data_IF_265120790654
#
_entry.id   IF_265120790654
#
_cell.length_a   1.000
_cell.length_b   1.000
_cell.length_c   1.000
_cell.angle_alpha   90.00
_cell.angle_beta   90.00
_cell.angle_gamma   90.00
#
_symmetry.space_group_name_H-M   'P 1'
#
loop_
_entity.id
_entity.type
_entity.pdbx_description
1 polymer ?
#
# COMPACT_ATOMS: atom_id res chain seq x y z
N UNK A 1 38.75 -8.85 55.66
CA UNK A 1 36.92 -8.61 55.10
C UNK A 1 36.94 -8.46 53.50
N UNK A 2 35.73 -8.79 53.16
CA UNK A 2 35.67 -9.12 51.67
C UNK A 2 35.15 -8.09 50.76
N UNK A 3 35.58 -7.97 49.47
CA UNK A 3 34.61 -7.44 48.27
C UNK A 3 33.13 -7.14 47.75
N UNK A 4 32.63 -7.32 48.96
CA UNK A 4 31.03 -7.08 48.79
C UNK A 4 30.01 -6.03 49.40
N UNK A 5 31.34 -4.79 50.04
CA UNK A 5 30.21 -4.20 50.43
C UNK A 5 30.43 -2.82 49.56
N UNK A 6 30.83 -2.70 48.53
CA UNK A 6 30.43 -1.60 47.94
C UNK A 6 28.97 -1.44 47.17
N UNK A 7 28.44 -2.70 46.41
CA UNK A 7 27.02 -2.94 45.78
C UNK A 7 25.66 -2.26 46.00
N UNK A 8 25.49 -1.51 47.71
CA UNK A 8 24.67 -1.31 48.11
C UNK A 8 24.44 0.22 47.77
N UNK A 9 24.40 0.67 46.61
CA UNK A 9 24.14 2.51 46.48
C UNK A 9 23.79 2.35 45.10
N UNK A 10 22.77 3.05 44.72
CA UNK A 10 22.33 3.28 43.48
C UNK A 10 21.67 2.42 42.33
N UNK A 11 21.03 1.23 42.70
CA UNK A 11 19.49 1.11 42.29
C UNK A 11 18.06 2.37 42.10
N UNK A 12 18.61 2.54 41.35
CA UNK A 12 17.54 3.92 41.07
C UNK A 12 17.76 4.59 39.45
N UNK A 13 17.03 3.90 38.66
CA UNK A 13 16.74 4.16 37.51
C UNK A 13 17.45 4.78 36.39
N UNK A 14 18.75 4.23 35.71
CA UNK A 14 19.15 4.90 34.53
C UNK A 14 18.01 5.14 33.52
N UNK A 15 17.27 6.22 33.65
CA UNK A 15 16.65 6.81 32.15
C UNK A 15 17.51 7.35 31.93
N UNK A 16 18.03 7.00 30.56
CA UNK A 16 18.82 7.46 29.89
C UNK A 16 18.70 8.97 29.05
N UNK A 17 19.53 9.58 29.57
CA UNK A 17 19.11 11.27 29.62
C UNK A 17 18.89 11.71 28.19
N UNK A 18 18.78 10.87 27.17
CA UNK A 18 18.55 11.46 25.79
C UNK A 18 16.83 11.44 25.85
N UNK A 19 16.07 10.60 26.85
CA UNK A 19 15.01 10.21 26.85
C UNK A 19 14.16 11.21 27.50
N UNK A 20 14.52 11.71 28.71
CA UNK A 20 14.12 13.03 29.80
C UNK A 20 14.29 13.84 28.75
N UNK A 21 15.31 14.47 28.19
CA UNK A 21 15.08 15.92 27.59
C UNK A 21 14.48 15.90 26.19
N UNK A 22 13.52 14.85 25.81
CA UNK A 22 12.26 14.47 25.15
C UNK A 22 11.47 14.84 25.41
N UNK A 23 10.91 14.33 26.79
CA UNK A 23 9.63 14.01 27.39
C UNK A 23 9.81 15.42 28.57
N UNK A 24 10.81 16.34 29.03
CA UNK A 24 10.77 17.81 29.41
C UNK A 24 10.23 18.95 28.02
N UNK A 25 10.27 18.11 26.70
CA UNK A 25 9.90 18.98 25.92
C UNK A 25 8.16 19.02 24.56
N UNK A 26 8.04 18.16 25.57
CA UNK A 26 6.32 17.34 24.87
C UNK A 26 5.80 18.43 25.74
N UNK A 27 4.84 19.39 24.92
CA UNK A 27 4.33 20.27 24.69
C UNK A 27 2.81 19.18 25.24
N UNK A 28 2.11 19.68 26.40
CA UNK A 28 1.10 18.88 27.56
C UNK A 28 -0.14 19.23 26.52
N UNK A 29 0.04 19.19 25.37
CA UNK A 29 -1.78 19.25 24.66
C UNK A 29 -1.82 18.25 24.21
N UNK A 30 -3.05 17.69 24.92
CA UNK A 30 -3.49 16.40 24.73
C UNK A 30 -3.91 16.00 23.34
N UNK A 31 -4.39 17.27 22.77
CA UNK A 31 -4.95 17.26 21.11
C UNK A 31 -4.20 17.04 20.33
N UNK A 32 -3.02 17.84 20.42
CA UNK A 32 -1.67 17.62 19.24
C UNK A 32 -0.89 16.43 19.64
N UNK A 33 -1.01 15.49 20.30
CA UNK A 33 -0.47 14.29 20.54
C UNK A 33 -1.01 13.82 20.22
N UNK A 34 -2.32 13.33 20.63
CA UNK A 34 -3.25 12.37 19.86
C UNK A 34 -2.95 12.67 18.12
N UNK A 35 -3.29 13.34 17.57
CA UNK A 35 -3.08 13.95 16.29
C UNK A 35 -1.70 13.55 15.91
N UNK A 36 -0.39 13.83 16.31
CA UNK A 36 0.41 13.19 16.15
C UNK A 36 0.53 11.68 15.79
N UNK A 37 0.09 10.94 16.83
CA UNK A 37 -0.14 9.35 17.19
C UNK A 37 -0.87 9.42 16.06
N UNK A 38 -1.99 9.55 15.58
CA UNK A 38 -2.55 8.94 14.42
C UNK A 38 -2.06 9.26 13.08
N UNK A 39 -1.58 10.37 13.02
CA UNK A 39 -0.91 10.49 11.67
C UNK A 39 -0.15 9.92 11.29
N UNK A 40 0.90 9.62 12.50
CA UNK A 40 2.05 8.09 12.26
C UNK A 40 1.32 6.90 11.77
N UNK A 41 -0.08 6.62 12.84
CA UNK A 41 -0.18 5.27 12.61
C UNK A 41 -1.06 5.01 11.26
N UNK A 42 -1.37 6.47 11.05
CA UNK A 42 -2.23 6.15 9.26
C UNK A 42 -0.98 5.81 8.19
N UNK A 43 0.08 6.87 8.57
CA UNK A 43 1.19 6.56 7.85
C UNK A 43 2.11 5.24 7.78
N UNK A 44 2.01 4.55 8.36
CA UNK A 44 2.26 2.96 8.71
C UNK A 44 1.41 2.22 8.19
N UNK A 45 0.17 2.69 8.27
CA UNK A 45 -1.15 1.85 7.62
C UNK A 45 -0.82 1.94 6.10
N UNK A 46 -1.04 2.83 5.53
CA UNK A 46 -0.78 3.19 4.18
C UNK A 46 0.68 2.87 3.91
N UNK A 47 1.82 2.62 4.30
CA UNK A 47 2.97 2.32 3.94
C UNK A 47 2.84 0.15 3.69
N UNK A 48 2.12 -0.07 4.60
CA UNK A 48 1.77 -1.77 5.08
C UNK A 48 0.75 -2.12 3.66
N UNK A 49 -0.37 -1.36 3.34
CA UNK A 49 -0.82 -1.12 2.18
C UNK A 49 -0.20 -1.05 1.10
N UNK A 50 0.09 0.01 0.72
CA UNK A 50 1.34 0.04 -0.39
C UNK A 50 1.83 -1.47 -0.66
N UNK A 51 2.60 -2.16 0.15
CA UNK A 51 3.11 -3.16 0.52
C UNK A 51 1.99 -4.62 -0.02
N UNK A 52 1.18 -4.47 0.49
CA UNK A 52 0.05 -5.42 0.29
C UNK A 52 -0.27 -5.41 -1.52
N UNK A 53 -0.83 -3.93 -2.07
CA UNK A 53 -0.95 -3.48 -3.47
C UNK A 53 0.20 -4.44 -3.85
N UNK A 54 1.43 -3.81 -3.70
CA UNK A 54 2.40 -4.36 -4.99
C UNK A 54 2.60 -5.90 -4.65
N UNK A 55 2.43 -6.90 -3.65
CA UNK A 55 2.04 -8.40 -3.72
C UNK A 55 0.98 -8.72 -4.64
N UNK A 56 -0.30 -7.84 -4.36
CA UNK A 56 -1.44 -8.66 -5.19
C UNK A 56 -1.01 -8.17 -6.69
N UNK A 57 -0.72 -7.25 -7.31
CA UNK A 57 -0.37 -7.02 -8.49
C UNK A 57 0.65 -7.86 -9.06
N UNK A 58 1.77 -8.11 -7.95
CA UNK A 58 3.02 -9.37 -8.71
C UNK A 58 1.99 -10.93 -9.07
N UNK A 59 0.58 -10.92 -8.43
CA UNK A 59 0.30 -12.53 -8.49
C UNK A 59 -0.81 -11.97 -9.52
N UNK A 60 -1.34 -10.63 -10.11
CA UNK A 60 -2.34 -10.74 -11.36
C UNK A 60 -1.14 -11.22 -12.44
N UNK A 61 -2.30 -11.87 -13.40
CA UNK A 61 -1.48 -12.62 -14.49
C UNK A 61 -1.06 -13.42 -14.35
N UNK A 62 -0.04 -14.63 -13.07
CA UNK A 62 0.00 -15.42 -13.26
C UNK A 62 -1.22 -16.58 -13.00
N UNK A 63 -0.22 -17.69 -12.51
CA UNK A 63 -1.23 -18.82 -12.12
C UNK A 63 -2.22 -18.91 -11.02
N UNK A 64 -1.84 -17.97 -10.03
CA UNK A 64 -1.97 -17.76 -8.86
C UNK A 64 -3.49 -16.60 -8.81
N UNK A 65 -3.44 -16.04 -9.71
CA UNK A 65 -4.48 -15.15 -10.02
C UNK A 65 -5.54 -15.69 -9.98
N UNK A 66 -6.44 -15.01 -9.24
CA UNK A 66 -7.76 -15.16 -8.97
C UNK A 66 -8.80 -14.14 -8.77
N UNK A 67 -10.23 -13.96 -8.81
CA UNK A 67 -10.77 -13.08 -8.63
C UNK A 67 -10.72 -12.15 -7.01
N UNK A 68 -11.28 -13.45 -6.25
CA UNK A 68 -10.89 -12.63 -5.37
C UNK A 68 -9.76 -11.57 -4.89
N UNK A 69 -7.86 -11.98 -5.55
CA UNK A 69 -7.19 -10.81 -5.60
C UNK A 69 -6.98 -9.52 -6.24
N UNK A 70 -8.42 -9.64 -7.13
CA UNK A 70 -8.67 -8.09 -7.81
C UNK A 70 -9.38 -7.19 -6.99
N UNK A 71 -10.59 -8.26 -6.12
CA UNK A 71 -11.82 -7.19 -5.39
C UNK A 71 -10.43 -6.56 -3.90
N UNK A 72 -9.81 -7.74 -3.50
CA UNK A 72 -8.81 -7.31 -2.59
C UNK A 72 -7.66 -6.14 -2.71
N UNK A 73 -7.56 -6.04 -4.05
CA UNK A 73 -6.57 -5.02 -4.93
C UNK A 73 -7.34 -3.56 -4.63
N UNK A 74 -8.48 -3.37 -5.62
CA UNK A 74 -9.33 -2.85 -5.53
C UNK A 74 -9.69 -1.99 -3.51
N UNK A 75 -10.17 -2.87 -2.98
CA UNK A 75 -10.45 -2.85 -1.97
C UNK A 75 -9.57 -1.89 -0.82
N UNK A 76 -8.11 -2.44 -0.82
CA UNK A 76 -6.74 -1.83 -0.49
C UNK A 76 -6.45 -0.81 -1.01
N UNK A 77 -6.92 -0.12 -2.43
CA UNK A 77 -6.85 1.00 -3.10
C UNK A 77 -7.62 1.74 -2.86
N UNK A 78 -8.79 1.94 -2.15
CA UNK A 78 -9.85 2.64 -1.85
C UNK A 78 -9.52 2.60 -0.38
N UNK A 79 -9.24 1.88 0.59
CA UNK A 79 -8.65 2.16 1.64
C UNK A 79 -7.39 3.35 1.98
N UNK A 80 -6.30 2.89 0.90
CA UNK A 80 -5.12 3.57 1.22
C UNK A 80 -5.78 4.82 0.68
N UNK A 81 -6.15 5.18 0.08
CA UNK A 81 -6.81 6.71 -1.06
C UNK A 81 -7.18 7.37 0.21
N UNK A 82 -8.18 6.64 0.90
CA UNK A 82 -8.87 7.50 2.02
C UNK A 82 -7.68 7.75 3.38
N UNK A 83 -7.37 6.40 3.63
CA UNK A 83 -6.17 6.91 4.44
C UNK A 83 -4.90 8.22 4.29
N UNK A 84 -4.93 8.31 2.63
CA UNK A 84 -3.82 9.54 2.10
C UNK A 84 -4.62 11.12 2.61
N UNK A 85 -5.96 10.61 2.64
CA UNK A 85 -6.94 12.11 2.16
C UNK A 85 -6.98 12.48 3.49
N UNK A 86 -7.13 12.11 4.34
CA UNK A 86 -7.82 11.89 5.84
C UNK A 86 -5.89 12.51 6.40
N UNK A 87 -4.96 11.71 6.00
CA UNK A 87 -3.50 11.67 6.44
C UNK A 87 -3.49 13.48 6.31
N UNK A 88 -3.51 14.15 4.86
CA UNK A 88 -3.72 15.01 4.78
C UNK A 88 -4.73 16.25 5.41
N UNK A 89 -5.78 16.09 5.44
CA UNK A 89 -6.42 16.87 6.60
C UNK A 89 -5.74 17.41 8.21
N UNK A 90 -5.52 15.86 8.53
CA UNK A 90 -4.86 15.89 9.93
C UNK A 90 -3.24 16.91 9.71
N UNK A 91 -2.57 16.68 8.50
CA UNK A 91 -1.31 17.49 8.40
C UNK A 91 -2.04 18.75 8.85
N UNK A 92 -2.73 19.11 8.11
CA UNK A 92 -2.96 20.68 7.69
C UNK A 92 -3.30 20.95 9.14
N UNK A 93 -4.32 19.98 9.93
CA UNK A 93 -4.67 20.52 11.33
C UNK A 93 -3.76 20.66 12.16
N UNK A 94 -2.30 19.95 12.30
CA UNK A 94 -1.39 19.94 13.08
C UNK A 94 -0.81 21.44 12.93
N UNK A 95 -0.82 22.21 11.62
CA UNK A 95 0.34 23.16 11.76
C UNK A 95 -0.78 24.55 12.26
N UNK A 96 -2.29 24.01 12.71
CA UNK A 96 -2.92 25.30 13.27
C UNK A 96 -2.78 24.96 15.04
N UNK A 97 -1.91 24.27 15.70
CA UNK A 97 -1.36 24.14 16.73
C UNK A 97 -0.17 24.85 17.29
N UNK A 98 -0.38 26.18 17.69
CA UNK A 98 0.55 26.86 17.92
C UNK A 98 1.46 26.39 19.63
N UNK A 99 2.74 26.48 19.12
CA UNK A 99 3.61 26.56 20.39
C UNK A 99 3.53 27.20 21.36
N UNK A 100 3.54 27.58 22.71
CA UNK A 100 3.42 28.11 23.74
C UNK A 100 4.31 29.17 24.08
N UNK A 101 5.84 28.78 23.92
CA UNK A 101 6.65 29.10 24.08
C UNK A 101 8.07 28.71 22.98
N UNK A 102 8.88 29.55 22.69
CA UNK A 102 9.67 29.14 21.37
C UNK A 102 10.47 28.64 21.12
N UNK A 103 10.33 27.66 22.17
CA UNK A 103 11.16 26.34 22.08
C UNK A 103 9.94 25.05 21.73
N UNK A 104 9.04 25.20 22.17
CA UNK A 104 7.85 24.48 21.61
C UNK A 104 7.67 24.71 20.32
N UNK A 105 7.22 25.76 19.69
CA UNK A 105 7.45 26.67 18.60
C UNK A 105 8.02 25.59 17.58
N UNK A 106 9.55 25.96 17.38
CA UNK A 106 10.56 25.39 17.31
C UNK A 106 10.29 23.81 16.94
N UNK A 107 10.19 22.99 18.01
CA UNK A 107 10.01 21.73 18.15
C UNK A 107 8.88 20.98 17.21
N UNK A 108 7.70 21.74 17.43
CA UNK A 108 6.43 21.41 16.64
C UNK A 108 6.65 21.55 15.04
N UNK A 109 7.57 22.25 14.71
CA UNK A 109 7.45 22.90 13.70
C UNK A 109 8.43 21.89 13.00
N UNK A 110 9.29 21.21 13.52
CA UNK A 110 10.79 20.12 13.09
C UNK A 110 9.26 19.13 13.00
N UNK A 111 8.65 18.57 14.10
CA UNK A 111 7.82 17.31 14.35
C UNK A 111 6.56 17.79 12.94
N UNK A 112 6.44 18.62 12.37
CA UNK A 112 5.67 18.77 11.12
C UNK A 112 6.35 18.36 10.18
N UNK A 113 7.03 19.16 10.36
CA UNK A 113 8.07 18.55 8.57
C UNK A 113 8.47 17.89 8.78
N UNK A 114 8.88 16.97 9.76
CA UNK A 114 9.13 15.42 9.85
C UNK A 114 7.88 14.60 8.99
N UNK A 115 6.24 14.93 9.56
CA UNK A 115 5.30 14.07 9.14
C UNK A 115 4.78 14.36 7.86
N UNK A 116 5.24 15.63 7.52
CA UNK A 116 4.92 15.97 5.93
C UNK A 116 5.21 15.27 4.91
N UNK A 117 7.22 15.12 5.47
CA UNK A 117 7.93 14.81 4.48
C UNK A 117 7.69 12.91 4.26
N UNK A 118 7.23 12.53 5.34
CA UNK A 118 6.80 11.24 5.80
C UNK A 118 5.28 10.68 5.23
N UNK A 119 4.60 11.76 5.03
CA UNK A 119 3.57 11.37 4.18
C UNK A 119 3.69 11.97 2.53
N UNK A 120 4.88 12.51 2.55
CA UNK A 120 4.85 12.76 1.14
C UNK A 120 5.19 11.76 0.30
N UNK A 121 6.13 10.60 1.13
CA UNK A 121 6.77 9.36 0.90
C UNK A 121 5.60 8.40 0.36
N UNK A 122 4.73 8.64 1.37
CA UNK A 122 3.62 7.57 1.20
C UNK A 122 2.48 8.14 -0.22
N UNK A 123 2.34 9.46 -0.23
CA UNK A 123 1.83 9.90 -1.19
C UNK A 123 2.69 9.12 -2.76
N UNK A 124 4.31 9.00 -2.82
CA UNK A 124 4.48 8.67 -4.37
C UNK A 124 4.74 7.30 -4.10
N UNK A 125 5.01 6.58 -3.46
CA UNK A 125 4.47 5.02 -2.92
C UNK A 125 3.03 4.74 -3.62
N UNK A 126 2.41 5.15 -3.23
CA UNK A 126 0.42 4.89 -3.38
C UNK A 126 0.24 5.27 -5.14
N UNK A 127 0.73 6.30 -5.28
CA UNK A 127 1.11 6.83 -6.96
C UNK A 127 1.16 6.40 -7.90
N UNK A 128 2.55 5.55 -7.21
CA UNK A 128 3.23 4.48 -8.32
C UNK A 128 2.41 3.05 -8.50
N UNK A 129 2.11 2.56 -6.93
CA UNK A 129 1.25 1.22 -7.18
C UNK A 129 -0.60 1.51 -8.05
N UNK A 130 -0.62 2.64 -7.81
CA UNK A 130 -1.92 2.98 -8.28
C UNK A 130 -1.65 2.77 -10.35
N UNK A 131 -0.29 3.54 -10.33
CA UNK A 131 -0.22 3.27 -12.03
C UNK A 131 0.25 1.86 -12.50
N UNK A 132 1.14 1.41 -11.49
CA UNK A 132 1.12 0.07 -11.86
C UNK A 132 0.47 -1.17 -11.72
N UNK A 133 -0.93 -0.87 -11.13
CA UNK A 133 -2.34 -1.80 -11.10
C UNK A 133 -2.97 -1.15 -11.97
N UNK A 134 -2.95 -0.14 -12.57
CA UNK A 134 -3.65 0.23 -14.22
C UNK A 134 -3.02 -0.18 -15.58
N UNK A 135 -1.77 -0.29 -15.54
CA UNK A 135 -1.03 -0.59 -16.16
C UNK A 135 -1.38 -2.55 -16.18
N UNK A 136 -0.96 -3.13 -15.32
CA UNK A 136 -1.46 -4.70 -15.37
C UNK A 136 -2.56 -5.18 -15.63
N UNK A 137 -3.42 -4.38 -15.14
CA UNK A 137 -4.77 -4.19 -15.54
C UNK A 137 -5.61 -4.34 -17.26
N UNK A 138 -4.70 -3.11 -17.49
CA UNK A 138 -5.03 -3.07 -18.62
C UNK A 138 -4.44 -3.98 -19.58
N UNK A 139 -3.43 -4.31 -19.28
CA UNK A 139 -2.15 -5.62 -19.91
C UNK A 139 -3.25 -7.15 -20.16
N UNK A 140 -3.62 -7.37 -18.88
CA UNK A 140 -4.81 -8.58 -18.84
C UNK A 140 -6.02 -8.30 -19.32
N UNK A 141 -6.83 -7.44 -19.41
CA UNK A 141 -7.94 -6.50 -20.31
C UNK A 141 -7.53 -7.14 -21.84
N UNK A 142 -6.45 -6.36 -22.69
CA UNK A 142 -6.14 -6.75 -24.05
C UNK A 142 -5.40 -8.11 -24.13
N UNK A 143 -5.00 -8.61 -23.40
CA UNK A 143 -4.60 -9.82 -23.02
C UNK A 143 -5.96 -11.58 -23.46
N UNK A 144 -7.02 -11.09 -22.42
CA UNK A 144 -8.11 -11.52 -22.50
C UNK A 144 -9.00 -11.24 -23.70
N UNK A 145 -9.02 -10.18 -24.45
CA UNK A 145 -9.14 -10.00 -25.68
C UNK A 145 -9.38 -10.25 -26.51
N UNK A 146 -7.67 -10.56 -26.98
CA UNK A 146 -6.89 -11.30 -28.03
C UNK A 146 -6.94 -12.46 -27.84
N UNK A 147 -7.02 -12.95 -26.47
CA UNK A 147 -7.54 -15.10 -26.57
C UNK A 147 -8.94 -14.88 -26.88
N UNK A 148 -9.58 -14.27 -26.28
CA UNK A 148 -11.15 -14.64 -26.83
C UNK A 148 -11.06 -14.09 -28.37
N UNK A 149 -10.52 -13.61 -28.93
CA UNK A 149 -10.41 -13.33 -30.77
C UNK A 149 -9.74 -14.59 -31.47
N UNK A 150 -8.64 -15.10 -31.01
CA UNK A 150 -7.71 -16.28 -30.87
C UNK A 150 -9.03 -17.37 -31.27
N UNK A 151 -9.71 -17.73 -29.56
CA UNK A 151 -10.67 -18.83 -29.63
C UNK A 151 -11.57 -18.57 -30.94
N UNK A 152 -11.96 -17.39 -30.96
CA UNK A 152 -13.26 -17.29 -31.69
C UNK A 152 -12.81 -17.82 -33.12
N UNK A 153 -11.52 -17.41 -33.26
CA UNK A 153 -11.09 -17.68 -34.82
C UNK A 153 -11.05 -19.33 -35.01
N UNK A 154 -9.93 -19.93 -34.12
CA UNK A 154 -9.85 -21.33 -33.42
C UNK A 154 -11.35 -21.89 -34.44
N UNK A 155 -12.06 -21.59 -33.61
CA UNK A 155 -13.33 -22.53 -33.46
C UNK A 155 -14.45 -21.97 -34.91
N UNK A 156 -14.06 -20.96 -35.82
CA UNK A 156 -14.35 -21.01 -36.93
C UNK A 156 -14.08 -21.66 -37.94
N UNK A 157 -12.27 -21.88 -37.86
CA UNK A 157 -11.22 -22.83 -38.86
C UNK A 157 -11.99 -24.15 -38.75
N UNK A 158 -12.63 -24.71 -37.37
CA UNK A 158 -12.61 -25.92 -36.57
C UNK A 158 -13.96 -26.50 -37.73
N UNK A 159 -14.84 -25.13 -37.52
CA UNK A 159 -15.88 -25.29 -38.63
C UNK A 159 -15.83 -25.45 -39.99
N UNK A 160 -15.23 -24.57 -40.04
CA UNK A 160 -15.14 -25.06 -41.75
C UNK A 160 -14.23 -26.37 -42.46
N UNK A 161 -13.04 -27.12 -41.21
CA UNK A 161 -12.94 -28.35 -41.49
C UNK A 161 -13.54 -29.28 -41.15
N UNK A 162 -14.26 -29.40 -40.24
CA UNK A 162 -15.87 -30.05 -40.35
C UNK A 162 -16.56 -30.17 -41.27
N UNK A 163 -17.48 -29.51 -42.60
CA UNK A 163 -17.76 -28.63 -43.42
C UNK A 163 -17.33 -29.71 -44.60
N UNK A 164 -15.62 -29.22 -44.88
CA UNK A 164 -14.69 -29.37 -45.40
C UNK A 164 -14.69 -31.46 -45.57
N UNK A 165 -14.20 -31.99 -44.59
CA UNK A 165 -14.16 -33.30 -44.18
C UNK A 165 -15.48 -34.23 -44.61
N UNK A 166 -16.44 -33.75 -44.05
CA UNK A 166 -18.11 -33.64 -44.29
C UNK A 166 -18.50 -33.97 -45.57
N UNK A 167 -18.15 -32.79 -46.86
CA UNK A 167 -18.28 -32.65 -47.97
C UNK A 167 -17.71 -33.89 -48.75
N UNK A 168 -16.23 -33.86 -48.41
CA UNK A 168 -14.99 -34.82 -48.89
C UNK A 168 -15.98 -36.73 -48.57
N UNK A 169 -16.15 -36.94 -47.31
CA UNK A 169 -16.78 -38.33 -47.38
C UNK A 169 -17.68 -38.37 -48.29
N UNK A 170 -19.02 -37.28 -48.31
CA UNK A 170 -20.32 -37.48 -49.45
C UNK A 170 -19.87 -37.92 -50.96
N UNK A 171 -18.88 -37.22 -51.17
CA UNK A 171 -18.02 -37.47 -52.52
C UNK A 171 -17.46 -38.74 -52.51
N UNK A 172 -17.12 -39.44 -51.73
CA UNK A 172 -15.96 -40.72 -51.92
C UNK A 172 -17.44 -41.81 -51.81
N UNK A 173 -18.72 -41.38 -51.13
CA UNK A 173 -19.66 -42.42 -51.12
C UNK A 173 -20.43 -42.72 -52.67
N UNK A 174 -20.05 -41.94 -53.16
CA UNK A 174 -20.47 -41.29 -54.56
C UNK A 174 -19.91 -42.30 -55.55
N UNK A 175 -18.42 -43.15 -55.74
CA UNK A 175 -17.56 -42.72 -56.46
C UNK A 175 -17.47 -44.58 -55.88
N UNK A 176 -18.16 -45.54 -54.85
CA UNK A 176 -18.61 -46.41 -54.88
C UNK A 176 -19.48 -47.29 -55.23
#
# INVERSE_FOLDING_TARGET
MSFYDLEAGLSAGASTPANALRSGLQSHDPAYTELISRIQTRVLTSNSNNTRIQRLIQRLGTHNDSPKNHDELHTLLEETHKLVCDTMADIKRLGSFPGKTPQEMKARKVEQQRLSRDYQMVIDKFKGAQQFAAERLQTLKIRAEAQHKLNANIRLQQVMENDITFNESMIQQRDE
#
